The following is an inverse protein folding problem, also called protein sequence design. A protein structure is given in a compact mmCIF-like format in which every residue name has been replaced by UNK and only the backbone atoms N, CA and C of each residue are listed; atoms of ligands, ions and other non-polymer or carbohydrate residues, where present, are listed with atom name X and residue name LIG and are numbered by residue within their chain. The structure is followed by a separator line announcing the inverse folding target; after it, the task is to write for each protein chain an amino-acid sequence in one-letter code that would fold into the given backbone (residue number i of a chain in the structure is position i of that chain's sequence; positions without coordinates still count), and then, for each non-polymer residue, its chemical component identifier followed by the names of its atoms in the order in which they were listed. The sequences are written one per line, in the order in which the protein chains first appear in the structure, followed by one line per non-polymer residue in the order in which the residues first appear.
data_IF_246725950283
#
_entry.id   IF_246725950283
#
_cell.length_a   1.000
_cell.length_b   1.000
_cell.length_c   1.000
_cell.angle_alpha   90.00
_cell.angle_beta   90.00
_cell.angle_gamma   90.00
#
_symmetry.space_group_name_H-M   'P 1'
#
loop_
_entity.id
_entity.type
_entity.pdbx_description
1 polymer ?
#
# COMPACT_ATOMS: atom_id res chain seq x y z
N UNK A 1 -5.78 5.02 18.85
CA UNK A 1 -5.28 4.72 17.54
C UNK A 1 -4.21 5.09 17.12
N UNK A 2 -3.26 5.85 17.10
CA UNK A 2 -1.76 5.31 16.42
C UNK A 2 -1.32 4.25 17.09
N UNK A 3 -1.38 4.17 18.89
CA UNK A 3 -0.83 3.26 19.86
C UNK A 3 -1.20 1.66 18.76
N UNK A 4 -2.17 1.65 18.88
CA UNK A 4 -2.57 0.15 17.94
C UNK A 4 -2.40 0.05 16.76
N UNK A 5 -1.66 1.19 16.18
CA UNK A 5 -1.85 0.80 14.71
C UNK A 5 0.30 0.31 14.86
N UNK A 6 0.78 0.84 15.96
CA UNK A 6 2.09 1.05 16.25
C UNK A 6 1.77 -0.59 16.80
N UNK A 7 1.06 -0.98 17.46
CA UNK A 7 1.05 -2.70 18.85
C UNK A 7 1.14 -3.39 17.23
N UNK A 8 -0.08 -3.21 16.20
CA UNK A 8 -0.36 -4.05 14.94
C UNK A 8 1.11 -4.19 14.26
N UNK A 9 1.60 -2.79 14.00
CA UNK A 9 2.72 -2.89 12.92
C UNK A 9 3.88 -4.06 14.18
N UNK A 10 3.90 -4.06 15.27
CA UNK A 10 5.34 -4.82 15.85
C UNK A 10 4.34 -6.17 16.36
N UNK A 11 3.02 -6.73 16.44
CA UNK A 11 2.96 -8.14 15.88
C UNK A 11 3.00 -8.83 14.45
N UNK A 12 2.77 -7.54 13.65
CA UNK A 12 3.19 -8.49 12.12
C UNK A 12 4.79 -8.27 11.96
N UNK A 13 5.44 -7.60 12.75
CA UNK A 13 7.06 -7.65 12.57
C UNK A 13 7.76 -8.86 13.06
N UNK A 14 6.55 -9.50 14.11
CA UNK A 14 7.08 -10.56 15.24
C UNK A 14 6.60 -11.87 14.24
N UNK A 15 5.19 -12.30 13.99
CA UNK A 15 4.58 -12.84 14.01
C UNK A 15 3.82 -13.12 12.19
N UNK A 16 4.57 -12.09 11.37
CA UNK A 16 4.56 -12.14 9.56
C UNK A 16 3.07 -12.01 9.84
N UNK A 17 2.80 -11.88 8.36
CA UNK A 17 1.58 -11.25 7.82
C UNK A 17 0.79 -12.84 7.45
N UNK A 18 -0.78 -13.11 7.68
CA UNK A 18 -1.02 -14.30 7.51
C UNK A 18 -1.27 -14.32 5.83
N UNK A 19 -0.50 -15.42 5.53
CA UNK A 19 -0.37 -15.51 3.90
C UNK A 19 -1.35 -15.67 3.49
N UNK A 20 -2.81 -16.39 3.72
CA UNK A 20 -4.07 -16.15 2.67
C UNK A 20 -4.84 -14.80 2.68
N UNK A 21 -4.39 -13.90 3.80
CA UNK A 21 -4.57 -12.80 3.64
C UNK A 21 -3.19 -11.90 2.50
N UNK A 22 -2.58 -11.99 2.50
CA UNK A 22 -1.25 -11.70 1.66
C UNK A 22 -2.24 -11.99 0.08
N UNK A 23 -2.03 -13.04 -0.06
CA UNK A 23 -2.36 -13.74 -1.46
C UNK A 23 -3.63 -12.84 -1.82
N UNK A 24 -4.68 -13.01 -0.93
CA UNK A 24 -6.37 -12.09 -1.20
C UNK A 24 -5.89 -10.68 -1.99
N UNK A 25 -5.07 -10.08 -0.73
CA UNK A 25 -4.97 -8.54 -1.15
C UNK A 25 -3.79 -7.87 -2.43
N UNK A 26 -2.67 -9.21 -2.77
CA UNK A 26 -1.87 -8.88 -3.75
C UNK A 26 -2.81 -8.98 -4.84
N UNK A 27 -3.59 -10.03 -4.95
CA UNK A 27 -4.74 -10.51 -6.80
C UNK A 27 -5.76 -9.60 -6.41
N UNK A 28 -6.39 -8.93 -5.31
CA UNK A 28 -7.13 -7.72 -5.52
C UNK A 28 -6.60 -6.26 -6.06
N UNK A 29 -5.33 -6.23 -5.36
CA UNK A 29 -4.97 -4.72 -5.96
C UNK A 29 -4.53 -5.02 -7.48
N UNK A 30 -3.71 -6.50 -7.55
CA UNK A 30 -3.16 -6.76 -9.20
C UNK A 30 -4.69 -6.12 -10.45
N UNK A 31 -5.50 -7.13 -9.92
CA UNK A 31 -6.64 -7.09 -10.81
C UNK A 31 -7.39 -5.50 -10.62
N UNK A 32 -6.81 -4.72 -9.80
CA UNK A 32 -7.38 -3.32 -9.60
C UNK A 32 -6.76 -2.48 -10.66
N UNK A 33 -5.47 -3.03 -10.94
CA UNK A 33 -4.40 -1.94 -11.64
C UNK A 33 -4.67 -2.64 -13.37
N UNK A 34 -4.88 -4.32 -13.21
CA UNK A 34 -5.56 -4.46 -14.62
C UNK A 34 -6.67 -3.89 -15.30
N UNK A 35 -7.99 -3.22 -14.05
CA UNK A 35 -9.52 -2.91 -14.68
C UNK A 35 -8.87 -1.42 -14.93
N UNK A 36 -7.76 -0.66 -14.47
CA UNK A 36 -7.60 0.83 -14.90
C UNK A 36 -6.85 0.67 -16.01
N UNK A 37 -6.60 0.07 -16.60
CA UNK A 37 -6.03 0.24 -17.89
C UNK A 37 -7.11 0.22 -19.01
N UNK A 38 -8.74 -0.25 -18.59
CA UNK A 38 -9.72 -0.05 -19.26
C UNK A 38 -10.25 1.40 -19.39
N UNK A 39 -9.53 2.55 -18.71
CA UNK A 39 -10.01 3.71 -18.85
C UNK A 39 -8.60 4.88 -19.37
N UNK A 40 -8.84 5.43 -20.30
CA UNK A 40 -7.76 6.26 -21.33
C UNK A 40 -7.48 7.26 -19.96
N UNK A 41 -7.96 7.66 -20.01
CA UNK A 41 -7.79 9.32 -18.91
C UNK A 41 -7.12 8.52 -17.56
N UNK A 42 -7.40 7.71 -17.08
CA UNK A 42 -6.59 6.93 -16.39
C UNK A 42 -5.40 6.38 -16.40
N UNK A 43 -5.06 5.96 -17.50
CA UNK A 43 -3.97 5.10 -18.03
C UNK A 43 -2.87 6.77 -18.51
N UNK A 44 -3.52 7.63 -19.35
CA UNK A 44 -3.23 8.94 -19.45
C UNK A 44 -1.84 9.32 -18.37
N UNK A 45 -3.11 9.78 -17.33
CA UNK A 45 -2.68 10.45 -15.60
C UNK A 45 -1.30 9.22 -15.31
N UNK A 46 -1.41 8.18 -15.27
CA UNK A 46 -0.93 7.29 -14.43
C UNK A 46 0.67 7.30 -15.19
N UNK A 47 0.97 7.15 -16.83
CA UNK A 47 1.96 7.05 -17.73
C UNK A 47 2.60 8.60 -17.04
N UNK A 48 1.89 9.49 -17.10
CA UNK A 48 2.46 10.96 -16.91
C UNK A 48 3.32 10.86 -15.65
N UNK A 49 2.72 10.46 -14.90
CA UNK A 49 3.24 10.73 -13.35
C UNK A 49 4.26 9.53 -13.24
N UNK A 50 4.40 8.30 -14.16
CA UNK A 50 5.38 7.07 -14.18
C UNK A 50 6.45 8.04 -14.77
N UNK A 51 6.23 8.41 -15.44
CA UNK A 51 7.23 9.54 -16.32
C UNK A 51 8.04 10.30 -15.75
N UNK A 52 7.47 11.26 -14.87
CA UNK A 52 7.59 12.17 -14.05
C UNK A 52 8.50 11.36 -12.77
N UNK A 53 8.44 10.14 -12.62
CA UNK A 53 8.75 9.25 -11.49
C UNK A 53 10.06 8.31 -11.69
N UNK A 54 10.53 8.75 -13.25
CA UNK A 54 11.49 7.91 -14.21
C UNK A 54 11.60 5.95 -13.81
N UNK A 55 10.00 5.69 -14.05
CA UNK A 55 9.78 4.48 -13.84
C UNK A 55 9.09 4.17 -15.24
N UNK A 56 8.60 2.77 -15.22
CA UNK A 56 8.01 2.34 -16.48
C UNK A 56 6.37 1.90 -16.16
N UNK A 57 5.65 2.58 -16.53
CA UNK A 57 3.81 2.19 -16.28
C UNK A 57 3.51 0.77 -16.10
N UNK A 58 3.62 0.14 -17.48
CA UNK A 58 3.04 -1.01 -17.99
C UNK A 58 3.69 -2.09 -17.56
N UNK A 59 5.10 -2.26 -16.73
CA UNK A 59 5.96 -3.45 -16.18
C UNK A 59 5.37 -3.39 -14.61
N UNK A 60 3.87 -3.20 -14.66
CA UNK A 60 3.63 -3.56 -13.23
C UNK A 60 3.39 -4.97 -13.26
N UNK A 61 2.97 -5.93 -14.21
CA UNK A 61 2.82 -7.38 -14.22
C UNK A 61 4.11 -8.13 -13.22
N UNK A 62 5.46 -7.78 -14.30
CA UNK A 62 6.37 -8.33 -13.69
C UNK A 62 6.79 -7.62 -12.28
N UNK A 63 6.54 -6.64 -11.65
CA UNK A 63 7.03 -6.18 -10.37
C UNK A 63 6.11 -6.33 -9.72
N UNK A 64 4.69 -6.81 -9.51
CA UNK A 64 3.39 -7.44 -8.83
C UNK A 64 4.51 -8.89 -8.50
N UNK A 65 4.60 -9.14 -9.68
CA UNK A 65 4.84 -11.02 -10.04
C UNK A 65 5.95 -10.73 -8.65
N UNK A 66 6.55 -10.14 -8.78
CA UNK A 66 8.16 -10.11 -7.66
C UNK A 66 7.69 -9.52 -6.24
N UNK A 67 6.87 -9.45 -5.91
CA UNK A 67 6.28 -9.11 -4.51
C UNK A 67 6.25 -9.81 -4.18
N UNK A 68 7.00 -10.35 -2.63
CA UNK A 68 6.91 -11.34 -1.99
C UNK A 68 6.10 -10.64 -1.00
N UNK A 69 5.95 -12.08 0.05
CA UNK A 69 5.35 -11.83 1.34
C UNK A 69 6.68 -10.77 2.48
N UNK A 70 7.64 -11.30 2.12
CA UNK A 70 8.81 -11.16 3.07
C UNK A 70 9.14 -9.32 2.49
N UNK A 71 8.92 -8.73 1.83
CA UNK A 71 8.53 -7.58 1.04
C UNK A 71 7.81 -6.92 2.43
N UNK A 72 6.88 -7.03 1.81
CA UNK A 72 5.70 -6.72 2.51
C UNK A 72 6.07 -6.19 4.49
N UNK A 73 6.59 -7.68 4.68
CA UNK A 73 7.00 -7.78 5.97
C UNK A 73 7.63 -6.60 6.55
N UNK A 74 8.64 -6.77 5.51
CA UNK A 74 9.81 -5.45 5.63
C UNK A 74 9.52 -4.04 5.53
N UNK A 75 8.67 -3.65 4.95
CA UNK A 75 8.48 -2.77 4.58
C UNK A 75 7.66 -1.89 5.96
N UNK A 76 6.72 -2.66 6.77
CA UNK A 76 5.87 -2.46 7.64
C UNK A 76 6.67 -2.51 8.92
N UNK A 77 8.13 -3.15 8.87
CA UNK A 77 9.24 -3.40 10.60
C UNK A 77 9.56 -1.49 10.17
N UNK A 78 10.27 -1.30 8.50
CA UNK A 78 11.17 -0.57 8.56
C UNK A 78 10.14 1.39 8.57
N UNK A 79 8.42 0.85 8.31
CA UNK A 79 8.08 2.07 8.47
C UNK A 79 7.41 2.56 9.47
N UNK A 80 6.35 1.39 9.91
CA UNK A 80 5.70 1.21 11.18
C UNK A 80 6.28 1.53 12.32
N UNK A 81 6.65 3.13 12.12
CA UNK A 81 7.69 3.31 13.52
C UNK A 81 7.18 4.30 14.61
N UNK A 82 7.70 4.03 15.55
CA UNK A 82 6.97 5.94 16.38
C UNK A 82 7.04 7.35 16.13
N UNK A 83 8.63 6.96 14.69
CA UNK A 83 9.43 8.39 14.57
C UNK A 83 8.71 8.78 13.23
N UNK A 84 7.42 7.56 12.28
CA UNK A 84 7.00 7.79 11.19
C UNK A 84 5.53 7.69 11.16
N UNK A 85 4.83 7.49 12.13
CA UNK A 85 3.75 7.65 12.22
C UNK A 85 3.07 8.55 13.19
N UNK A 86 2.31 9.80 12.11
CA UNK A 86 1.77 10.64 13.09
C UNK A 86 -0.07 10.53 13.12
N UNK A 87 -0.69 11.21 13.93
CA UNK A 87 -1.93 11.14 14.15
C UNK A 87 -3.02 12.08 13.53
N UNK A 88 -3.92 12.39 12.94
CA UNK A 88 -4.39 13.78 13.03
C UNK A 88 -6.05 13.14 12.89
N UNK A 89 -6.25 14.11 13.75
CA UNK A 89 -7.83 13.79 14.08
C UNK A 89 -9.42 14.47 13.89
N UNK A 90 -9.92 14.66 12.83
CA UNK A 90 -10.94 15.45 12.56
C UNK A 90 -11.88 14.98 13.40
N UNK A 91 -12.75 16.09 13.91
CA UNK A 91 -14.14 15.80 14.86
C UNK A 91 -15.14 16.55 14.50
N UNK A 92 -16.58 16.12 14.36
CA UNK A 92 -17.44 17.36 13.83
C UNK A 92 -17.70 18.32 14.78
N UNK A 93 -17.84 19.23 14.23
CA UNK A 93 -17.83 20.57 14.66
C UNK A 93 -18.99 20.80 15.70
N UNK A 94 -18.77 21.25 16.67
CA UNK A 94 -19.79 21.50 17.96
C UNK A 94 -20.46 22.69 17.38
N UNK A 95 -21.92 22.71 17.21
CA UNK A 95 -22.77 24.09 16.66
C UNK A 95 -22.27 25.05 18.24
N UNK A 96 -21.75 26.33 17.44
CA UNK A 96 -21.63 27.52 18.75
C UNK A 96 -22.78 27.79 19.49
#
# INVERSE_FOLDING_TARGET
MRDAVLAEGARIAREGVDEGLFRRLKKGVYGAKVRGLNSFENVCIELAQAHFAGVEYLTFPEVFDGISKADVEDCIRRWVTPERCGLAVVRPGEEA
#
